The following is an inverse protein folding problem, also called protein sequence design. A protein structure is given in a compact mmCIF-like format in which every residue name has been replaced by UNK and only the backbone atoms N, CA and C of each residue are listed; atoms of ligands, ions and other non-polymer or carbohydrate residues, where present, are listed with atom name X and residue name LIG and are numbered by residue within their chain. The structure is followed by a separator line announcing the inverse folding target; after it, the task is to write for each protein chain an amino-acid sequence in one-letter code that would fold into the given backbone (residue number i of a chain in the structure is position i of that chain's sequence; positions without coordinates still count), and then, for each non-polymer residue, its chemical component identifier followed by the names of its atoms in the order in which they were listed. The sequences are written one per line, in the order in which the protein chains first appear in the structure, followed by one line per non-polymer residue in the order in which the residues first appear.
data_IF_958325703780
#
_entry.id   IF_958325703780
#
_cell.length_a   1.000
_cell.length_b   1.000
_cell.length_c   1.000
_cell.angle_alpha   90.00
_cell.angle_beta   90.00
_cell.angle_gamma   90.00
#
_symmetry.space_group_name_H-M   'P 1'
#
loop_
_entity.id
_entity.type
_entity.pdbx_description
1 polymer ?
#
# COMPACT_ATOMS: atom_id res chain seq x y z
N UNK A 1 27.29 56.20 -8.26
CA UNK A 1 28.88 56.46 -8.41
C UNK A 1 29.42 56.44 -7.47
N UNK A 2 30.66 56.26 -7.15
CA UNK A 2 30.96 55.89 -5.98
C UNK A 2 31.97 57.17 -4.96
N UNK A 3 32.03 56.71 -3.81
CA UNK A 3 33.46 56.68 -3.18
C UNK A 3 33.26 56.33 -2.05
N UNK A 4 33.93 55.46 -1.42
CA UNK A 4 34.15 55.15 0.01
C UNK A 4 36.01 56.19 0.13
N UNK A 5 35.29 56.75 1.28
CA UNK A 5 36.77 57.77 2.28
C UNK A 5 36.81 57.66 3.44
N UNK A 6 37.47 56.93 4.63
CA UNK A 6 37.51 56.90 5.57
C UNK A 6 37.91 58.30 6.23
N UNK A 7 37.17 58.61 7.64
CA UNK A 7 38.22 59.52 8.37
C UNK A 7 38.30 58.51 10.16
N UNK A 8 39.55 58.69 10.05
CA UNK A 8 39.73 58.52 11.71
C UNK A 8 39.52 59.40 12.90
N UNK A 9 39.13 58.90 14.14
CA UNK A 9 38.85 59.81 15.10
C UNK A 9 38.61 58.93 15.87
N UNK A 10 38.81 58.60 17.10
CA UNK A 10 38.21 58.15 18.63
C UNK A 10 37.34 58.94 18.84
N UNK A 11 35.55 58.12 18.83
CA UNK A 11 34.40 58.74 19.66
C UNK A 11 33.70 57.67 19.96
N UNK A 12 33.41 57.63 21.02
CA UNK A 12 32.29 56.39 21.31
C UNK A 12 31.26 56.75 21.03
N UNK A 13 30.83 56.28 19.82
CA UNK A 13 29.34 56.60 19.22
C UNK A 13 28.17 56.16 20.16
N UNK A 14 27.54 56.96 20.98
CA UNK A 14 26.52 56.81 21.53
C UNK A 14 25.07 57.09 20.01
N UNK A 15 24.76 55.68 19.31
CA UNK A 15 23.87 55.35 18.82
C UNK A 15 22.23 55.48 19.46
N UNK A 16 22.19 56.80 19.25
CA UNK A 16 19.96 57.09 19.88
C UNK A 16 19.42 56.00 19.07
N UNK A 17 18.62 55.21 19.87
CA UNK A 17 18.00 54.12 19.20
C UNK A 17 16.60 54.95 18.58
N UNK A 18 16.65 54.57 17.15
CA UNK A 18 15.19 54.94 16.33
C UNK A 18 13.69 54.94 17.21
N UNK A 19 12.84 55.59 17.69
CA UNK A 19 11.79 55.95 17.76
C UNK A 19 10.80 54.89 17.36
N UNK A 20 11.31 54.74 15.58
CA UNK A 20 10.15 53.76 14.40
C UNK A 20 10.73 52.41 15.15
N UNK A 21 11.89 51.56 14.99
CA UNK A 21 12.06 50.26 15.21
C UNK A 21 11.35 49.65 16.74
N UNK A 22 11.03 50.44 17.47
CA UNK A 22 10.27 50.13 18.44
C UNK A 22 9.43 49.87 18.45
N UNK A 23 8.65 50.58 17.35
CA UNK A 23 6.76 51.07 17.16
C UNK A 23 6.70 49.24 16.02
N UNK A 24 8.15 49.49 15.21
CA UNK A 24 8.30 48.41 14.42
C UNK A 24 7.94 46.52 14.88
N UNK A 25 9.05 46.56 15.96
CA UNK A 25 9.12 45.66 16.57
C UNK A 25 7.64 45.06 17.83
N UNK A 26 7.14 46.12 18.18
CA UNK A 26 6.11 46.16 18.63
C UNK A 26 4.53 45.77 17.62
N UNK A 27 4.62 45.99 16.55
CA UNK A 27 3.71 45.95 15.19
C UNK A 27 3.97 44.11 15.12
N UNK A 28 5.26 43.80 14.43
CA UNK A 28 5.36 42.87 14.04
C UNK A 28 5.20 41.71 15.12
N UNK A 29 5.65 42.10 16.89
CA UNK A 29 5.06 40.74 18.05
C UNK A 29 3.37 40.43 17.76
N UNK A 30 2.64 41.77 17.92
CA UNK A 30 1.46 41.65 17.80
C UNK A 30 0.66 40.74 16.61
N UNK A 31 1.42 40.73 15.65
CA UNK A 31 0.80 40.25 14.50
C UNK A 31 1.27 38.84 14.78
N UNK A 32 2.35 38.70 15.13
CA UNK A 32 2.86 37.29 15.76
C UNK A 32 2.09 36.89 16.78
N UNK A 33 1.59 37.05 17.45
CA UNK A 33 0.44 37.02 18.18
C UNK A 33 -0.99 36.90 18.16
N UNK A 34 -0.87 37.30 17.37
CA UNK A 34 -2.53 36.96 16.09
C UNK A 34 -2.48 36.38 15.20
N UNK A 35 -0.94 35.43 14.56
CA UNK A 35 -1.11 34.57 13.66
C UNK A 35 -1.13 33.10 14.42
N UNK A 36 -0.97 33.14 15.30
CA UNK A 36 -1.08 32.12 16.28
C UNK A 36 -2.74 31.29 17.04
N UNK A 37 -3.07 32.52 16.82
CA UNK A 37 -5.04 32.29 17.18
C UNK A 37 -6.08 31.99 16.13
N UNK A 38 -5.19 31.60 14.77
CA UNK A 38 -6.07 30.71 14.09
C UNK A 38 -5.57 29.59 13.20
N UNK A 39 -5.05 28.77 14.12
CA UNK A 39 -5.11 27.59 13.23
C UNK A 39 -6.61 27.05 14.43
N UNK A 40 -7.51 26.83 13.43
CA UNK A 40 -9.00 26.53 13.58
C UNK A 40 -8.60 25.17 13.32
N UNK A 41 -8.36 24.07 14.21
CA UNK A 41 -8.62 22.45 14.08
C UNK A 41 -9.85 22.61 13.18
N UNK A 42 -9.74 23.01 11.43
CA UNK A 42 -11.22 22.36 11.27
C UNK A 42 -11.12 20.71 11.44
N UNK A 43 -12.06 20.18 12.37
CA UNK A 43 -12.15 18.61 12.87
C UNK A 43 -12.27 18.37 11.42
N UNK A 44 -11.27 17.54 10.94
CA UNK A 44 -11.74 16.67 9.98
C UNK A 44 -12.85 16.02 9.75
N UNK A 45 -13.22 16.40 8.66
CA UNK A 45 -14.98 16.40 8.84
C UNK A 45 -14.88 14.89 8.31
N UNK A 46 -15.09 14.28 9.47
CA UNK A 46 -15.50 12.84 10.08
C UNK A 46 -16.43 12.36 8.38
N UNK A 47 -15.82 11.02 7.88
CA UNK A 47 -16.35 10.69 6.46
C UNK A 47 -17.80 10.27 6.87
N UNK A 48 -18.99 10.64 6.15
CA UNK A 48 -19.68 10.67 6.10
C UNK A 48 -20.74 9.93 5.21
N UNK A 49 -20.11 8.04 5.90
CA UNK A 49 -20.83 7.37 4.61
C UNK A 49 -22.21 6.56 5.27
N UNK A 50 -23.02 6.14 3.81
CA UNK A 50 -23.91 5.72 4.21
C UNK A 50 -23.85 3.81 3.49
N UNK A 51 -23.81 2.74 4.55
CA UNK A 51 -23.54 1.53 4.35
C UNK A 51 -24.25 1.09 2.73
N UNK A 52 -24.27 1.04 1.67
CA UNK A 52 -24.90 0.46 0.60
C UNK A 52 -24.86 -0.97 0.70
N UNK A 53 -24.25 -1.94 0.98
CA UNK A 53 -24.59 -3.33 0.89
C UNK A 53 -23.56 -3.91 1.94
N UNK A 54 -23.91 -5.57 2.29
CA UNK A 54 -23.45 -5.98 3.31
C UNK A 54 -23.46 -7.40 2.90
N UNK A 55 -22.40 -8.09 3.00
CA UNK A 55 -21.89 -9.54 2.69
C UNK A 55 -21.68 -10.32 3.98
N UNK A 56 -22.10 -11.17 4.32
CA UNK A 56 -21.45 -12.35 5.24
C UNK A 56 -20.90 -13.69 4.56
N UNK A 57 -19.84 -13.02 5.08
CA UNK A 57 -18.37 -14.21 4.29
C UNK A 57 -18.76 -15.49 5.15
N UNK A 58 -19.28 -15.45 6.15
CA UNK A 58 -19.50 -17.17 6.73
C UNK A 58 -17.88 -17.38 7.29
N UNK A 59 -17.19 -17.04 6.90
CA UNK A 59 -15.40 -17.55 7.39
C UNK A 59 -14.81 -16.18 7.63
N UNK A 60 -13.93 -16.39 8.33
CA UNK A 60 -12.41 -14.95 9.10
C UNK A 60 -11.87 -14.60 7.73
N UNK A 61 -12.18 -13.08 7.70
CA UNK A 61 -11.58 -12.25 6.46
C UNK A 61 -10.37 -12.04 7.26
N UNK A 62 -9.39 -12.66 7.14
CA UNK A 62 -7.87 -12.30 7.24
C UNK A 62 -6.92 -11.33 6.27
N UNK A 63 -7.16 -11.46 5.00
CA UNK A 63 -6.64 -10.70 4.29
C UNK A 63 -7.76 -9.26 3.56
N UNK A 64 -6.19 -8.67 3.09
CA UNK A 64 -6.88 -7.57 2.34
C UNK A 64 -8.02 -7.67 0.78
N UNK A 65 -9.10 -6.56 1.17
CA UNK A 65 -9.92 -6.83 -0.19
C UNK A 65 -9.30 -5.96 -1.33
N UNK A 66 -9.74 -6.63 -2.60
CA UNK A 66 -9.13 -5.98 -3.87
C UNK A 66 -10.32 -5.51 -5.00
N UNK A 67 -10.66 -4.03 -5.14
CA UNK A 67 -11.82 -3.93 -5.81
C UNK A 67 -11.14 -3.28 -6.90
N UNK A 68 -11.55 -4.45 -8.14
CA UNK A 68 -10.89 -4.52 -9.99
C UNK A 68 -12.00 -5.09 -10.66
N UNK A 69 -12.35 -4.65 -11.69
CA UNK A 69 -13.05 -4.84 -13.08
C UNK A 69 -14.25 -5.15 -12.61
N UNK A 70 -15.06 -4.54 -11.75
CA UNK A 70 -16.32 -3.97 -11.14
C UNK A 70 -16.38 -5.66 -10.14
N UNK A 71 -15.55 -5.91 -9.50
CA UNK A 71 -15.71 -7.17 -8.52
C UNK A 71 -15.20 -6.57 -7.22
N UNK A 72 -15.19 -7.16 -6.01
CA UNK A 72 -14.30 -7.24 -4.84
C UNK A 72 -13.98 -8.80 -4.47
N UNK A 73 -12.59 -8.47 -4.69
CA UNK A 73 -12.53 -9.86 -4.38
C UNK A 73 -11.67 -9.95 -2.97
N UNK A 74 -11.75 -11.55 -2.41
CA UNK A 74 -11.70 -11.03 -0.98
C UNK A 74 -11.09 -13.11 -0.53
N UNK A 75 -9.32 -13.36 -0.42
CA UNK A 75 -9.47 -14.66 0.53
C UNK A 75 -10.23 -14.63 2.41
N UNK A 76 -10.95 -15.91 2.58
CA UNK A 76 -10.71 -16.19 3.65
C UNK A 76 -9.43 -17.01 4.08
N UNK A 77 -9.97 -17.48 5.62
CA UNK A 77 -9.35 -18.48 6.41
C UNK A 77 -9.35 -19.89 5.95
N UNK A 78 -10.39 -20.04 5.22
CA UNK A 78 -11.04 -21.86 4.99
C UNK A 78 -10.15 -21.65 3.22
N UNK A 79 -9.54 -20.58 3.07
CA UNK A 79 -9.27 -20.90 1.45
C UNK A 79 -10.23 -20.27 0.80
N UNK A 80 -11.02 -19.95 1.04
CA UNK A 80 -11.99 -19.45 -0.20
C UNK A 80 -11.61 -18.08 -0.50
N UNK A 81 -11.33 -17.61 -2.59
CA UNK A 81 -11.36 -16.92 -2.98
C UNK A 81 -12.74 -16.47 -3.39
N UNK A 82 -13.54 -15.14 -2.74
CA UNK A 82 -14.89 -15.03 -3.20
C UNK A 82 -14.46 -13.47 -3.99
N UNK A 83 -15.57 -13.37 -5.14
CA UNK A 83 -15.49 -12.38 -5.73
C UNK A 83 -16.90 -11.89 -5.77
N UNK A 84 -17.39 -10.76 -5.15
CA UNK A 84 -18.78 -10.09 -4.78
C UNK A 84 -18.62 -8.94 -6.12
N UNK A 85 -20.15 -8.76 -6.41
CA UNK A 85 -20.54 -7.81 -7.27
C UNK A 85 -19.85 -5.93 -6.67
N UNK A 86 -19.28 -5.18 -7.18
CA UNK A 86 -18.73 -4.04 -6.54
C UNK A 86 -20.14 -3.05 -6.32
N UNK A 87 -21.04 -3.37 -7.30
CA UNK A 87 -22.04 -2.20 -6.97
C UNK A 87 -22.98 -2.74 -5.94
N UNK A 88 -23.83 -4.34 -6.31
CA UNK A 88 -24.39 -5.21 -5.57
C UNK A 88 -24.23 -5.68 -4.04
N UNK A 89 -22.95 -5.72 -4.23
CA UNK A 89 -22.38 -7.06 -3.13
C UNK A 89 -22.89 -8.68 -3.02
N UNK A 90 -23.71 -8.58 -4.54
CA UNK A 90 -23.95 -10.34 -4.52
C UNK A 90 -22.56 -10.92 -5.20
N UNK A 91 -22.55 -12.25 -4.40
CA UNK A 91 -21.73 -13.63 -4.77
C UNK A 91 -21.49 -13.38 -6.35
N UNK A 92 -20.61 -13.42 -7.14
CA UNK A 92 -20.19 -14.05 -8.84
C UNK A 92 -19.93 -15.10 -8.62
N UNK A 93 -18.66 -15.79 -8.37
CA UNK A 93 -18.21 -16.98 -8.08
C UNK A 93 -17.24 -17.00 -6.61
N UNK A 94 -16.59 -18.15 -6.81
CA UNK A 94 -16.00 -18.43 -5.49
C UNK A 94 -15.14 -19.63 -5.71
N UNK A 95 -13.63 -19.21 -5.46
CA UNK A 95 -12.30 -20.54 -5.65
C UNK A 95 -12.15 -21.00 -4.63
N UNK A 96 -12.13 -22.27 -4.36
CA UNK A 96 -11.24 -22.85 -3.00
C UNK A 96 -10.05 -23.56 -3.51
N UNK A 97 -9.01 -22.74 -2.81
CA UNK A 97 -7.98 -23.09 -3.03
C UNK A 97 -6.90 -24.38 -1.70
N UNK A 98 -8.03 -24.86 -0.95
CA UNK A 98 -8.02 -25.57 0.21
C UNK A 98 -6.77 -25.23 1.04
N UNK A 99 -6.38 -24.05 1.17
CA UNK A 99 -5.72 -23.58 2.71
C UNK A 99 -5.75 -21.73 2.48
N UNK A 100 -5.66 -21.21 3.86
CA UNK A 100 -5.87 -20.33 3.79
C UNK A 100 -4.90 -18.91 2.79
N UNK A 101 -6.31 -18.01 2.73
CA UNK A 101 -5.62 -16.16 1.79
C UNK A 101 -5.55 -15.35 2.31
N UNK A 102 -4.37 -15.51 2.98
CA UNK A 102 -3.92 -14.35 3.85
C UNK A 102 -3.64 -12.98 3.03
N UNK A 103 -2.90 -13.11 2.01
CA UNK A 103 -2.90 -12.19 0.97
C UNK A 103 -3.61 -11.07 0.05
N UNK A 104 -3.27 -10.05 -0.15
CA UNK A 104 -4.60 -9.14 -0.54
C UNK A 104 -4.24 -9.66 -2.07
N UNK A 105 -5.23 -10.32 -2.68
CA UNK A 105 -5.09 -10.75 -3.98
C UNK A 105 -4.34 -9.62 -5.10
N UNK A 106 -3.66 -9.65 -6.49
CA UNK A 106 -3.51 -8.76 -7.52
C UNK A 106 -4.39 -9.02 -8.64
N UNK A 107 -4.31 -8.29 -9.17
CA UNK A 107 -5.22 -8.30 -10.97
C UNK A 107 -4.27 -7.60 -11.75
N UNK A 108 -3.74 -8.53 -12.93
CA UNK A 108 -3.82 -7.91 -14.28
C UNK A 108 -4.31 -8.40 -15.29
N UNK A 109 -4.81 -7.43 -16.36
CA UNK A 109 -5.94 -8.04 -17.31
C UNK A 109 -6.67 -8.05 -16.71
N UNK A 110 -7.06 -9.95 -17.39
CA UNK A 110 -8.38 -10.97 -16.91
C UNK A 110 -7.78 -11.54 -15.99
N UNK A 111 -6.62 -11.16 -15.27
CA UNK A 111 -6.01 -12.47 -14.41
C UNK A 111 -6.03 -11.95 -12.90
N UNK A 112 -6.15 -12.90 -12.42
CA UNK A 112 -6.27 -12.67 -10.94
C UNK A 112 -5.16 -13.97 -9.71
N UNK A 113 -4.04 -12.85 -9.10
CA UNK A 113 -2.85 -13.64 -8.75
C UNK A 113 -3.41 -13.96 -6.69
N UNK A 114 -3.28 -14.48 -6.45
CA UNK A 114 -2.70 -14.92 -4.80
C UNK A 114 -2.45 -16.60 -4.28
N UNK A 115 -2.06 -16.24 -3.00
CA UNK A 115 -1.11 -17.26 -2.58
C UNK A 115 -1.54 -17.70 -1.29
N UNK A 116 -1.41 -19.24 -0.49
CA UNK A 116 -1.73 -19.70 0.07
C UNK A 116 -1.20 -19.73 1.68
N UNK A 117 -1.38 -20.01 2.80
CA UNK A 117 -0.34 -20.19 3.69
C UNK A 117 0.00 -21.69 3.49
N UNK A 118 -0.01 -22.63 2.73
CA UNK A 118 0.48 -23.87 2.34
C UNK A 118 1.01 -23.67 1.42
N UNK A 119 1.33 -22.64 0.83
CA UNK A 119 3.11 -22.36 -0.03
C UNK A 119 2.20 -22.54 -1.89
N UNK A 120 1.42 -22.78 -1.97
CA UNK A 120 0.29 -22.89 -3.59
C UNK A 120 0.11 -21.29 -3.89
N UNK A 121 0.58 -20.82 -4.92
CA UNK A 121 0.52 -19.99 -5.72
C UNK A 121 -0.50 -19.61 -7.16
N UNK A 122 -1.60 -19.20 -7.55
CA UNK A 122 -2.28 -19.74 -8.68
C UNK A 122 -2.99 -18.24 -8.95
N UNK A 123 -3.01 -18.44 -10.34
CA UNK A 123 -4.42 -17.49 -11.33
C UNK A 123 -5.36 -17.80 -11.82
N UNK A 124 -6.28 -16.86 -11.49
CA UNK A 124 -8.05 -16.85 -11.87
C UNK A 124 -8.08 -16.22 -13.16
N UNK A 125 -8.90 -16.53 -14.10
CA UNK A 125 -10.09 -16.00 -14.51
C UNK A 125 -10.65 -14.83 -13.45
N UNK A 126 -10.48 -13.38 -13.55
CA UNK A 126 -11.34 -12.45 -12.94
C UNK A 126 -13.03 -12.73 -13.34
N UNK A 127 -13.14 -13.07 -14.23
CA UNK A 127 -14.56 -12.89 -14.75
C UNK A 127 -15.73 -13.90 -14.19
N UNK A 128 -14.75 -15.38 -14.47
CA UNK A 128 -15.44 -16.68 -14.25
C UNK A 128 -14.88 -17.67 -12.62
N UNK A 129 -13.98 -16.68 -12.53
CA UNK A 129 -13.39 -17.43 -11.17
C UNK A 129 -12.22 -19.07 -11.54
N UNK A 130 -12.31 -19.29 -13.09
CA UNK A 130 -11.69 -20.38 -13.37
C UNK A 130 -10.06 -20.49 -13.11
N UNK A 131 -9.40 -21.51 -13.13
CA UNK A 131 -8.29 -21.81 -12.70
C UNK A 131 -7.56 -21.56 -13.56
N UNK A 132 -6.32 -20.43 -14.03
CA UNK A 132 -5.81 -20.62 -14.73
C UNK A 132 -4.40 -21.43 -15.01
N UNK A 133 -3.72 -21.54 -13.78
CA UNK A 133 -2.71 -21.95 -13.56
C UNK A 133 -2.48 -22.24 -12.08
N UNK A 134 -2.11 -23.39 -12.02
CA UNK A 134 -1.46 -23.68 -10.36
C UNK A 134 -0.15 -23.83 -10.04
N UNK A 135 0.52 -22.88 -9.31
CA UNK A 135 2.48 -23.51 -8.92
C UNK A 135 2.19 -23.77 -7.19
N UNK A 136 2.57 -25.01 -7.19
CA UNK A 136 3.18 -25.17 -5.93
C UNK A 136 5.09 -25.55 -5.83
N UNK A 137 5.99 -24.80 -4.93
CA UNK A 137 6.66 -25.40 -4.72
C UNK A 137 7.52 -26.74 -4.61
N UNK A 138 8.32 -27.21 -5.18
CA UNK A 138 8.70 -29.00 -5.53
C UNK A 138 9.37 -28.83 -4.28
N UNK A 139 9.84 -28.21 -3.38
CA UNK A 139 10.49 -28.18 -2.26
C UNK A 139 10.34 -26.69 -1.47
N UNK A 140 9.50 -27.03 -0.25
CA UNK A 140 8.64 -26.32 0.54
C UNK A 140 9.86 -25.79 1.82
N UNK A 141 10.66 -25.10 2.06
CA UNK A 141 11.01 -25.37 3.43
C UNK A 141 10.42 -24.69 4.61
N UNK A 142 9.39 -25.12 5.46
CA UNK A 142 8.84 -24.90 6.43
C UNK A 142 9.49 -23.64 7.27
N UNK A 143 7.86 -22.81 7.72
CA UNK A 143 7.21 -23.09 6.74
C UNK A 143 7.16 -22.29 5.30
N UNK A 144 6.07 -22.77 4.51
CA UNK A 144 6.30 -22.30 3.28
C UNK A 144 5.27 -21.41 2.73
N UNK A 145 4.59 -20.61 3.47
CA UNK A 145 3.07 -19.97 2.96
C UNK A 145 3.38 -18.91 1.71
N UNK A 146 2.45 -18.37 1.37
CA UNK A 146 2.24 -16.96 0.72
C UNK A 146 1.44 -16.62 1.31
N UNK A 147 2.06 -15.29 2.62
CA UNK A 147 0.97 -14.35 3.28
C UNK A 147 1.40 -13.07 2.56
N UNK A 148 2.24 -12.45 1.60
CA UNK A 148 2.09 -11.08 1.09
C UNK A 148 1.36 -11.07 -0.02
N UNK A 149 0.79 -10.07 -0.47
CA UNK A 149 -0.02 -9.53 -1.70
C UNK A 149 1.46 -9.97 -2.60
N UNK A 150 0.76 -10.33 -3.65
CA UNK A 150 1.79 -10.65 -5.18
C UNK A 150 1.64 -9.03 -6.24
N UNK A 151 2.74 -8.82 -6.48
CA UNK A 151 3.43 -8.01 -7.44
C UNK A 151 3.28 -8.32 -9.14
N UNK A 152 2.20 -8.11 -9.84
CA UNK A 152 2.46 -8.56 -11.25
C UNK A 152 3.12 -7.18 -12.06
N UNK A 153 4.23 -7.40 -13.23
CA UNK A 153 4.88 -6.28 -13.54
C UNK A 153 5.69 -6.96 -14.43
N UNK A 154 5.78 -6.54 -15.72
CA UNK A 154 5.56 -6.64 -16.91
C UNK A 154 5.37 -8.03 -17.55
N UNK A 155 6.28 -9.20 -17.83
CA UNK A 155 4.95 -10.11 -18.27
C UNK A 155 4.95 -11.42 -17.04
N UNK A 156 5.63 -10.52 -15.68
CA UNK A 156 5.97 -11.52 -14.43
C UNK A 156 5.15 -11.41 -13.31
N UNK A 157 4.43 -12.13 -12.20
CA UNK A 157 4.37 -11.83 -11.25
C UNK A 157 5.24 -12.29 -9.97
N UNK A 158 5.37 -11.54 -9.44
CA UNK A 158 6.55 -12.00 -7.93
C UNK A 158 5.51 -12.07 -6.91
N UNK A 159 6.28 -12.81 -5.65
CA UNK A 159 5.42 -13.24 -4.95
C UNK A 159 6.73 -13.89 -3.95
N UNK A 160 6.40 -13.32 -2.58
CA UNK A 160 7.42 -13.82 -1.22
C UNK A 160 6.69 -15.00 -1.02
N UNK A 161 7.24 -15.88 -0.10
CA UNK A 161 7.50 -17.11 0.35
C UNK A 161 7.97 -17.29 1.38
N UNK A 162 7.35 -18.00 2.99
CA UNK A 162 7.47 -18.14 4.32
C UNK A 162 8.76 -19.12 3.99
N UNK A 163 9.15 -20.13 3.00
CA UNK A 163 10.17 -20.92 2.77
C UNK A 163 11.70 -19.96 2.68
N UNK A 164 11.65 -18.81 2.45
CA UNK A 164 13.10 -17.76 2.42
C UNK A 164 13.07 -17.32 0.97
N UNK A 165 12.43 -17.49 -0.12
CA UNK A 165 12.26 -17.54 -1.35
C UNK A 165 11.61 -16.05 -1.81
N UNK A 166 12.02 -15.52 -2.99
CA UNK A 166 11.58 -14.48 -3.77
C UNK A 166 11.16 -15.18 -5.19
N UNK A 167 10.02 -15.61 -5.59
CA UNK A 167 9.78 -16.12 -6.87
C UNK A 167 9.40 -14.85 -7.92
N UNK A 168 9.39 -15.32 -9.05
CA UNK A 168 9.40 -14.77 -10.51
C UNK A 168 8.68 -15.58 -11.51
N UNK A 169 7.36 -15.36 -11.54
CA UNK A 169 6.92 -16.13 -12.25
C UNK A 169 6.32 -15.80 -14.06
N UNK A 170 6.04 -16.31 -14.69
CA UNK A 170 5.93 -16.36 -16.28
C UNK A 170 4.78 -16.22 -15.93
N UNK A 171 3.57 -14.79 -16.40
CA UNK A 171 2.14 -14.48 -15.72
C UNK A 171 1.28 -15.38 -16.45
N UNK A 172 1.66 -15.57 -17.84
CA UNK A 172 0.80 -16.69 -18.69
C UNK A 172 0.52 -17.98 -17.91
N UNK A 173 1.96 -18.56 -18.01
CA UNK A 173 1.78 -19.83 -17.70
C UNK A 173 2.18 -20.46 -16.69
N UNK A 174 2.40 -19.81 -15.89
CA UNK A 174 2.44 -20.15 -14.46
C UNK A 174 3.93 -20.65 -14.11
N UNK A 175 4.65 -21.02 -15.01
CA UNK A 175 6.34 -21.21 -14.59
C UNK A 175 7.20 -20.40 -13.61
N UNK A 176 7.81 -20.82 -12.84
CA UNK A 176 9.20 -20.21 -12.46
C UNK A 176 10.06 -19.30 -13.82
N UNK A 177 9.92 -18.32 -13.54
CA UNK A 177 11.36 -17.69 -14.45
C UNK A 177 12.93 -17.70 -13.83
N UNK A 178 12.77 -17.29 -12.32
CA UNK A 178 13.73 -17.39 -11.41
C UNK A 178 13.13 -16.91 -10.22
N UNK A 179 14.16 -17.61 -9.41
CA UNK A 179 14.03 -17.86 -7.93
C UNK A 179 15.04 -16.88 -7.23
N UNK A 180 14.76 -15.92 -6.42
CA UNK A 180 15.93 -15.89 -5.43
C UNK A 180 15.66 -16.20 -3.77
N UNK A 181 16.90 -17.33 -2.88
CA UNK A 181 16.70 -17.91 -1.70
C UNK A 181 17.13 -16.76 -1.08
N UNK A 182 16.69 -16.13 0.22
CA UNK A 182 16.96 -15.19 1.39
C UNK A 182 17.49 -15.52 2.36
N UNK A 183 17.41 -16.84 2.35
CA UNK A 183 17.91 -17.70 3.24
C UNK A 183 17.16 -17.75 4.71
N UNK A 184 16.31 -16.87 4.90
CA UNK A 184 15.66 -16.37 6.09
C UNK A 184 13.73 -16.90 5.60
N UNK A 185 12.77 -16.47 6.18
CA UNK A 185 11.41 -16.50 5.85
C UNK A 185 11.06 -14.90 5.88
N UNK A 186 9.84 -14.57 4.86
CA UNK A 186 9.88 -14.03 4.25
C UNK A 186 8.03 -13.46 4.29
N UNK A 187 7.75 -12.71 5.06
CA UNK A 187 6.39 -12.38 4.91
C UNK A 187 5.68 -11.02 4.44
N UNK A 188 6.80 -10.29 4.03
CA UNK A 188 6.39 -8.96 3.31
C UNK A 188 5.72 -9.55 1.41
N UNK A 189 5.05 -8.17 1.32
CA UNK A 189 4.88 -7.93 0.08
C UNK A 189 5.85 -6.99 -0.87
N UNK A 190 6.02 -7.73 -2.02
CA UNK A 190 7.03 -7.29 -2.75
C UNK A 190 6.57 -6.17 -3.75
N UNK A 191 7.11 -5.32 -4.08
CA UNK A 191 6.39 -4.73 -4.94
C UNK A 191 7.90 -4.14 -6.07
N UNK A 192 6.64 -3.77 -7.42
CA UNK A 192 7.37 -3.42 -8.61
C UNK A 192 7.27 -2.46 -9.06
N UNK A 193 8.68 -1.98 -9.88
CA UNK A 193 8.52 -0.59 -10.29
C UNK A 193 10.00 -0.74 -11.69
N UNK A 194 9.40 -0.36 -12.39
CA UNK A 194 9.92 0.16 -13.73
C UNK A 194 10.86 1.10 -13.96
#
# INVERSE_FOLDING_TARGET
MQKNTIFSGKGVLYMKRNPAEKRLQLIIGIIFLFALAFCTAEKAAAWKGTMKWSYDAQNSITGSPLAAEGKILIGDSEGRLLALDQKTGSLVWTFSAGSAINGKPAVNGQAVFAGTADGKFFSLNIHTGELLWQFSPPEINTPGGVWGSPAPGGDLVYFNSADGKVYAMDRAKGTPVWTFDTGRELRSSPTYSE
#
